data_IF_527490159674
#
_entry.id   IF_527490159674
#
_cell.length_a   1.000
_cell.length_b   1.000
_cell.length_c   1.000
_cell.angle_alpha   90.00
_cell.angle_beta   90.00
_cell.angle_gamma   90.00
#
_symmetry.space_group_name_H-M   'P 1'
#
loop_
_entity.id
_entity.type
_entity.pdbx_description
1 polymer ?
#
# COMPACT_ATOMS: atom_id res chain seq x y z
N UNK A 1 26.29 55.28 13.34
CA UNK A 1 25.23 54.67 12.36
C UNK A 1 25.84 53.15 12.15
N UNK A 2 26.94 52.95 11.66
CA UNK A 2 27.46 51.48 10.91
C UNK A 2 26.94 50.73 12.28
N UNK A 3 27.35 51.08 13.64
CA UNK A 3 27.03 50.04 14.83
C UNK A 3 25.93 49.79 14.89
N UNK A 4 24.33 50.44 14.89
CA UNK A 4 23.24 50.01 14.71
C UNK A 4 22.85 48.97 13.81
N UNK A 5 23.35 49.46 12.46
CA UNK A 5 23.16 48.53 11.53
C UNK A 5 23.98 47.11 11.78
N UNK A 6 24.70 46.91 12.35
CA UNK A 6 25.65 46.16 12.16
C UNK A 6 25.00 44.58 13.53
N UNK A 7 24.85 45.33 14.96
CA UNK A 7 23.92 45.08 15.92
C UNK A 7 22.64 44.07 14.73
N UNK A 8 22.04 45.18 14.16
CA UNK A 8 20.68 44.69 13.74
C UNK A 8 20.69 43.34 12.57
N UNK A 9 21.89 43.49 12.09
CA UNK A 9 22.58 42.60 11.16
C UNK A 9 22.65 40.97 11.99
N UNK A 10 23.39 41.11 12.64
CA UNK A 10 24.02 40.27 13.79
C UNK A 10 22.21 39.57 14.59
N UNK A 11 21.59 40.44 15.30
CA UNK A 11 20.35 40.10 15.55
C UNK A 11 19.37 39.22 14.29
N UNK A 12 19.31 39.75 13.33
CA UNK A 12 18.73 39.02 12.26
C UNK A 12 19.40 37.97 11.73
N UNK A 13 20.71 37.64 11.74
CA UNK A 13 21.21 36.38 11.42
C UNK A 13 20.89 35.04 12.37
N UNK A 14 20.63 36.05 13.73
CA UNK A 14 20.72 34.63 14.91
C UNK A 14 19.35 34.23 14.80
N UNK A 15 18.37 35.32 14.62
CA UNK A 15 17.07 34.54 14.40
C UNK A 15 16.66 33.95 13.30
N UNK A 16 17.43 34.00 12.04
CA UNK A 16 17.15 33.23 10.73
C UNK A 16 18.09 31.99 11.13
N UNK A 17 19.21 31.39 11.96
CA UNK A 17 19.54 30.55 12.27
C UNK A 17 18.89 29.76 13.19
N UNK A 18 18.29 30.99 14.40
CA UNK A 18 17.15 29.71 15.39
C UNK A 18 15.94 28.87 14.63
N UNK A 19 15.54 29.84 13.51
CA UNK A 19 14.64 29.57 12.43
C UNK A 19 14.56 28.55 11.62
N UNK A 20 15.89 28.56 11.50
CA UNK A 20 16.08 27.23 10.11
C UNK A 20 16.45 26.02 11.01
N UNK A 21 17.06 26.27 12.23
CA UNK A 21 17.31 24.87 13.36
C UNK A 21 15.70 24.59 13.48
N UNK A 22 14.51 25.34 13.99
CA UNK A 22 13.50 24.98 13.68
C UNK A 22 12.42 24.20 13.60
N UNK A 23 13.05 24.46 11.68
CA UNK A 23 12.07 24.09 10.89
C UNK A 23 12.62 22.58 10.32
N UNK A 24 14.25 22.75 10.61
CA UNK A 24 14.98 21.20 10.38
C UNK A 24 14.48 20.07 11.32
N UNK A 25 14.27 20.83 12.44
CA UNK A 25 13.85 19.99 14.33
C UNK A 25 12.69 19.24 13.61
N UNK A 26 11.30 20.64 13.40
CA UNK A 26 10.23 19.95 12.89
C UNK A 26 9.73 18.93 11.98
N UNK A 27 10.79 19.35 10.93
CA UNK A 27 10.72 18.35 9.62
C UNK A 27 11.21 17.11 9.80
N UNK A 28 12.71 16.86 10.86
CA UNK A 28 12.67 15.18 10.87
C UNK A 28 11.60 14.55 12.31
N UNK A 29 11.36 15.74 12.64
CA UNK A 29 10.38 14.77 13.83
C UNK A 29 8.50 14.40 13.17
N UNK A 30 8.78 15.06 11.90
CA UNK A 30 7.78 14.58 10.88
C UNK A 30 8.15 13.88 10.35
N UNK A 31 9.23 13.11 10.06
CA UNK A 31 9.62 12.14 8.86
C UNK A 31 9.97 10.94 9.99
N UNK A 32 10.56 11.08 11.40
CA UNK A 32 10.85 10.17 11.91
C UNK A 32 9.45 9.29 12.83
N UNK A 33 8.82 9.94 12.22
CA UNK A 33 7.43 8.71 12.64
C UNK A 33 6.75 8.81 13.49
N UNK A 34 7.04 9.97 14.71
CA UNK A 34 6.88 10.20 16.41
C UNK A 34 5.76 10.83 16.76
N UNK A 35 4.92 10.34 15.65
CA UNK A 35 3.33 11.10 16.24
C UNK A 35 3.37 11.15 17.64
N UNK A 36 3.86 11.89 18.12
CA UNK A 36 3.60 13.15 19.61
C UNK A 36 2.11 13.65 19.36
N UNK A 37 1.32 12.34 19.02
CA UNK A 37 -0.18 13.10 19.29
C UNK A 37 -0.31 13.85 20.62
N UNK A 38 -0.81 14.88 20.30
CA UNK A 38 -1.33 16.23 20.92
C UNK A 38 -2.90 15.89 20.62
N UNK A 39 -3.46 14.70 20.94
CA UNK A 39 -4.64 14.77 21.57
C UNK A 39 -5.11 14.08 22.54
N UNK A 40 -4.80 14.50 23.39
CA UNK A 40 -5.70 13.97 24.85
C UNK A 40 -6.77 13.30 24.83
N UNK A 41 -6.83 12.01 25.11
CA UNK A 41 -8.05 11.45 25.32
C UNK A 41 -7.31 10.34 26.46
N UNK A 42 -7.50 10.55 27.53
CA UNK A 42 -7.99 9.61 28.90
C UNK A 42 -7.64 7.89 28.81
N UNK A 43 -7.05 7.76 29.91
CA UNK A 43 -6.76 5.99 30.01
C UNK A 43 -5.69 5.24 30.33
N UNK A 44 -4.50 5.53 31.20
CA UNK A 44 -3.84 4.39 31.95
C UNK A 44 -3.16 2.98 31.25
N UNK A 45 -1.96 3.53 30.62
CA UNK A 45 -1.57 2.65 30.12
C UNK A 45 0.18 3.04 29.93
N UNK A 46 1.33 3.57 31.00
CA UNK A 46 1.87 4.18 30.04
C UNK A 46 3.38 3.10 30.48
N UNK A 47 3.27 1.94 29.88
CA UNK A 47 4.11 1.34 30.19
C UNK A 47 4.33 0.58 28.18
N UNK A 48 5.35 0.81 27.87
CA UNK A 48 6.21 0.34 26.33
C UNK A 48 5.21 0.91 25.22
N UNK A 49 5.79 2.50 24.79
CA UNK A 49 5.50 2.42 23.30
C UNK A 49 6.40 1.78 22.55
N UNK A 50 6.39 0.84 22.64
CA UNK A 50 6.24 -0.84 21.68
C UNK A 50 6.07 0.21 20.35
N UNK A 51 6.86 0.85 19.19
CA UNK A 51 6.16 0.46 18.13
C UNK A 51 5.01 0.16 17.39
N UNK A 52 3.23 0.24 17.81
CA UNK A 52 2.36 -0.58 17.27
C UNK A 52 3.20 -1.39 15.75
N UNK A 53 2.64 -2.88 16.06
CA UNK A 53 3.14 -3.53 14.69
C UNK A 53 1.92 -3.03 13.69
N UNK A 54 2.34 -3.25 12.14
CA UNK A 54 1.24 -2.64 11.37
C UNK A 54 0.01 -3.24 11.37
N UNK A 55 -1.31 -2.88 11.50
CA UNK A 55 -2.26 -3.44 11.60
C UNK A 55 -2.33 -4.66 10.56
N UNK A 56 -2.59 -6.09 10.57
CA UNK A 56 -3.01 -7.03 9.56
C UNK A 56 -4.51 -6.46 9.13
N UNK A 57 -4.59 -6.70 7.66
CA UNK A 57 -5.65 -6.90 7.07
C UNK A 57 -5.83 -7.69 5.69
N UNK A 58 -7.21 -8.72 5.61
CA UNK A 58 -7.14 -9.18 4.64
C UNK A 58 -8.35 -8.72 3.86
N UNK A 59 -8.20 -8.33 2.36
CA UNK A 59 -8.85 -8.17 1.65
C UNK A 59 -10.24 -9.42 1.39
N UNK A 60 -9.62 -10.24 1.23
CA UNK A 60 -10.32 -11.40 0.53
C UNK A 60 -11.51 -11.79 1.38
N UNK A 61 -11.34 -11.68 3.28
CA UNK A 61 -12.43 -11.83 4.07
C UNK A 61 -13.07 -10.73 4.78
N UNK A 62 -12.41 -9.22 4.65
CA UNK A 62 -12.50 -8.02 4.91
C UNK A 62 -12.49 -8.61 6.36
N UNK A 63 -11.29 -9.10 6.79
CA UNK A 63 -11.14 -9.18 8.55
C UNK A 63 -10.18 -8.54 8.62
N UNK A 64 -9.78 -7.54 9.71
CA UNK A 64 -8.99 -6.53 10.36
C UNK A 64 -8.16 -7.63 11.58
N UNK A 65 -6.67 -8.07 11.78
CA UNK A 65 -5.81 -7.92 12.73
C UNK A 65 -5.90 -9.68 13.03
N UNK A 66 -6.58 -10.29 12.02
CA UNK A 66 -6.38 -11.90 12.12
C UNK A 66 -5.41 -12.44 11.06
N UNK A 67 -5.61 -12.05 10.08
CA UNK A 67 -4.23 -12.49 9.17
C UNK A 67 -4.15 -11.46 7.91
N UNK A 68 -2.84 -11.40 6.75
CA UNK A 68 -3.11 -10.39 5.87
C UNK A 68 -3.63 -11.13 4.69
N UNK A 69 -3.50 -10.85 2.83
CA UNK A 69 -4.09 -11.52 2.07
C UNK A 69 -3.02 -12.72 1.75
N UNK A 70 -2.32 -12.63 2.05
CA UNK A 70 -1.15 -14.55 1.58
C UNK A 70 -1.52 -15.22 2.70
N UNK A 71 -2.01 -14.97 3.96
CA UNK A 71 -2.09 -15.84 4.59
C UNK A 71 -3.86 -16.68 4.63
N UNK A 72 -4.55 -15.88 4.29
CA UNK A 72 -5.87 -16.50 4.07
C UNK A 72 -6.11 -17.71 3.13
N UNK A 73 -6.96 -18.43 4.94
CA UNK A 73 -7.55 -19.64 4.13
C UNK A 73 -8.60 -19.80 3.00
N UNK A 74 -9.20 -19.11 3.03
CA UNK A 74 -9.93 -19.10 1.45
C UNK A 74 -9.17 -18.95 0.05
N UNK A 75 -8.29 -19.03 0.74
CA UNK A 75 -7.02 -18.74 -0.98
C UNK A 75 -6.86 -20.37 -0.74
N UNK A 76 -6.71 -20.66 -0.07
CA UNK A 76 -6.49 -22.18 -0.70
C UNK A 76 -7.63 -23.33 -0.61
N UNK A 77 -8.74 -22.24 -0.68
CA UNK A 77 -10.05 -23.08 -0.37
C UNK A 77 -10.46 -22.96 -2.37
N UNK A 78 -9.79 -21.38 -3.07
CA UNK A 78 -9.86 -21.36 -4.38
C UNK A 78 -8.40 -22.20 -5.46
N UNK A 79 -7.84 -22.85 -4.63
CA UNK A 79 -6.78 -23.52 -5.09
C UNK A 79 -7.21 -24.94 -6.16
N UNK A 80 -8.66 -25.11 -6.52
CA UNK A 80 -9.45 -25.73 -7.35
C UNK A 80 -8.97 -24.69 -9.33
N UNK A 81 -7.47 -24.64 -8.85
CA UNK A 81 -7.30 -24.64 -10.08
C UNK A 81 -7.63 -24.94 -10.89
N UNK A 82 -8.26 -24.63 -12.50
CA UNK A 82 -8.83 -25.59 -13.26
C UNK A 82 -7.90 -25.88 -13.56
N UNK A 83 -7.92 -27.13 -14.01
CA UNK A 83 -6.80 -28.08 -14.33
C UNK A 83 -5.85 -27.77 -15.18
N UNK A 84 -4.71 -27.49 -15.25
CA UNK A 84 -3.77 -27.01 -16.00
C UNK A 84 -4.03 -26.82 -17.81
N UNK A 85 -4.04 -26.56 -18.57
CA UNK A 85 -4.28 -26.94 -19.76
C UNK A 85 -3.99 -27.95 -20.42
N UNK A 86 -4.42 -28.76 -20.83
CA UNK A 86 -3.76 -30.25 -21.00
C UNK A 86 -3.75 -29.58 -22.56
N UNK A 87 -3.37 -28.66 -23.10
CA UNK A 87 -3.09 -28.87 -24.68
C UNK A 87 -1.68 -29.18 -24.88
N UNK A 88 -1.32 -30.13 -25.47
CA UNK A 88 0.15 -30.29 -26.34
C UNK A 88 0.01 -30.14 -27.69
N UNK A 89 0.03 -28.76 -27.88
CA UNK A 89 0.18 -28.45 -29.22
C UNK A 89 1.72 -28.13 -29.53
N UNK A 90 1.70 -28.00 -30.86
CA UNK A 90 3.04 -27.70 -31.30
C UNK A 90 3.70 -26.54 -30.80
N UNK A 91 5.28 -26.25 -31.05
CA UNK A 91 5.46 -24.87 -30.25
C UNK A 91 5.50 -24.18 -32.00
N UNK A 92 4.76 -23.54 -32.10
CA UNK A 92 4.42 -22.48 -32.79
C UNK A 92 3.26 -22.46 -33.35
N UNK A 93 1.92 -23.45 -33.03
CA UNK A 93 0.71 -22.84 -33.34
C UNK A 93 0.02 -22.21 -32.45
N UNK A 94 -0.60 -21.85 -32.68
CA UNK A 94 -1.51 -20.69 -32.20
C UNK A 94 -2.86 -21.37 -31.76
N UNK A 95 -3.04 -21.38 -30.52
CA UNK A 95 -4.55 -22.28 -29.37
C UNK A 95 -5.47 -21.50 -29.95
N UNK A 96 -6.50 -21.92 -30.30
CA UNK A 96 -7.75 -21.62 -30.80
C UNK A 96 -8.37 -20.69 -29.35
N UNK A 97 -8.88 -19.35 -29.51
CA UNK A 97 -9.25 -18.49 -28.43
C UNK A 97 -10.61 -18.18 -28.75
N UNK A 98 -11.81 -17.86 -28.30
CA UNK A 98 -13.02 -17.43 -28.68
C UNK A 98 -13.12 -16.41 -27.28
N UNK A 99 -13.75 -15.02 -28.58
CA UNK A 99 -13.38 -13.99 -27.32
C UNK A 99 -15.11 -13.63 -27.32
N UNK A 100 -15.96 -14.57 -27.29
CA UNK A 100 -17.16 -14.73 -27.25
C UNK A 100 -17.30 -15.23 -26.16
N UNK A 101 -16.89 -16.50 -26.11
CA UNK A 101 -17.17 -17.14 -24.81
C UNK A 101 -15.85 -17.26 -23.76
N UNK A 102 -14.97 -16.00 -24.02
CA UNK A 102 -13.80 -16.10 -23.45
C UNK A 102 -12.66 -17.20 -22.85
N UNK A 103 -12.50 -18.44 -23.70
CA UNK A 103 -12.58 -19.67 -23.43
C UNK A 103 -11.44 -20.29 -24.65
N UNK A 104 -10.50 -20.87 -24.61
CA UNK A 104 -9.92 -21.79 -25.30
C UNK A 104 -10.61 -22.71 -25.90
N UNK A 105 -10.29 -23.57 -27.17
CA UNK A 105 -11.16 -25.07 -27.52
C UNK A 105 -11.61 -24.85 -28.70
N UNK A 106 -12.04 -23.12 -29.76
CA UNK A 106 -12.69 -23.13 -31.04
C UNK A 106 -12.25 -21.65 -30.97
N UNK A 107 -11.89 -21.26 -32.37
CA UNK A 107 -12.13 -19.99 -33.01
C UNK A 107 -13.50 -19.14 -32.71
N UNK A 108 -13.54 -17.79 -32.48
CA UNK A 108 -14.89 -16.99 -32.43
C UNK A 108 -15.01 -17.30 -34.02
N UNK A 109 -15.05 -17.29 -34.61
CA UNK A 109 -15.42 -17.94 -36.43
C UNK A 109 -16.20 -18.80 -36.27
N UNK A 110 -16.06 -19.57 -35.36
CA UNK A 110 -16.71 -20.80 -35.23
C UNK A 110 -17.65 -21.30 -33.91
N UNK A 111 -18.12 -20.11 -33.06
CA UNK A 111 -19.15 -20.47 -31.91
C UNK A 111 -20.11 -19.80 -32.30
N UNK A 112 -20.74 -21.25 -31.46
CA UNK A 112 -22.10 -20.92 -31.50
C UNK A 112 -22.75 -20.35 -30.36
N UNK A 113 -23.02 -19.07 -30.43
CA UNK A 113 -23.22 -18.15 -29.80
C UNK A 113 -24.99 -18.11 -29.70
N UNK A 114 -25.28 -18.66 -30.71
CA UNK A 114 -26.92 -18.47 -30.36
C UNK A 114 -27.47 -19.28 -29.53
N UNK A 115 -27.11 -20.37 -28.54
CA UNK A 115 -27.76 -20.46 -26.87
C UNK A 115 -28.46 -19.49 -26.24
N UNK A 116 -29.26 -18.96 -26.00
CA UNK A 116 -30.00 -18.14 -24.66
C UNK A 116 -30.40 -19.11 -24.30
N UNK A 117 -30.28 -19.37 -23.04
CA UNK A 117 -31.14 -19.69 -22.06
C UNK A 117 -31.82 -18.92 -21.40
#
# INVERSE_FOLDING_TARGET
MIDFLNSVIVDLQRKNQDLKMKVEMMSEAALNGNGDDLNNYDSDDQEKQSKKKPRLFCDICDCFDLHDTEDCPTQAQMSEDPPHSTHHGSRGEERPYCEICEMFGHWATNCNDDETF
#
